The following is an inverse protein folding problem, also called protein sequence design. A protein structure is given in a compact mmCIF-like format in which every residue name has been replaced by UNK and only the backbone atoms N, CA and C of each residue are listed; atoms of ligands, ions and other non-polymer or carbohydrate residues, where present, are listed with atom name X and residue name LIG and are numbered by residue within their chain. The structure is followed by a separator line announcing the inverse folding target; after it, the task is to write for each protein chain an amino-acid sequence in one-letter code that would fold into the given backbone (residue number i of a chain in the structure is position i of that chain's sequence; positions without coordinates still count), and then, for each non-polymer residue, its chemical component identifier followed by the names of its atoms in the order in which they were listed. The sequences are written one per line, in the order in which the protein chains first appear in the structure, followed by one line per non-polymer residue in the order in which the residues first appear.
data_IF_896629420322
#
_entry.id   IF_896629420322
#
_cell.length_a   1.000
_cell.length_b   1.000
_cell.length_c   1.000
_cell.angle_alpha   90.00
_cell.angle_beta   90.00
_cell.angle_gamma   90.00
#
_symmetry.space_group_name_H-M   'P 1'
#
loop_
_entity.id
_entity.type
_entity.pdbx_description
1 polymer ?
#
# COMPACT_ATOMS: atom_id res chain seq x y z
N UNK A 1 -13.03 9.07 17.32
CA UNK A 1 -13.52 8.42 16.02
C UNK A 1 -11.51 8.29 15.42
N UNK A 2 -11.49 7.59 14.80
CA UNK A 2 -10.18 7.17 14.03
C UNK A 2 -9.86 8.26 12.25
N UNK A 3 -9.23 9.19 12.20
CA UNK A 3 -8.92 9.45 10.75
C UNK A 3 -8.82 8.25 9.83
N UNK A 4 -9.75 8.41 8.37
CA UNK A 4 -9.45 7.29 7.68
C UNK A 4 -7.99 7.71 6.94
N UNK A 5 -7.71 6.77 6.62
CA UNK A 5 -5.75 6.91 6.46
C UNK A 5 -6.21 7.40 5.00
N UNK A 6 -6.79 7.34 4.12
CA UNK A 6 -6.66 7.84 2.70
C UNK A 6 -6.59 9.15 2.67
N UNK A 7 -6.92 10.05 4.18
CA UNK A 7 -6.92 11.00 3.69
C UNK A 7 -6.04 11.82 4.18
N UNK A 8 -4.97 11.00 5.15
CA UNK A 8 -3.84 11.63 5.62
C UNK A 8 -2.88 11.26 4.46
N UNK A 9 -1.49 12.41 5.04
CA UNK A 9 -0.30 12.16 4.49
C UNK A 9 0.61 11.08 5.02
N UNK A 10 1.59 10.69 4.11
CA UNK A 10 2.87 9.73 4.74
C UNK A 10 3.32 10.94 5.51
N UNK A 11 4.51 10.27 7.03
CA UNK A 11 5.45 11.20 7.71
C UNK A 11 6.59 10.81 7.50
N UNK A 12 7.78 11.45 7.39
CA UNK A 12 8.96 11.24 6.89
C UNK A 12 9.31 10.00 8.23
N UNK A 13 9.89 8.64 7.72
CA UNK A 13 10.10 7.28 7.89
C UNK A 13 11.75 7.95 8.93
N UNK A 14 11.51 7.65 10.09
CA UNK A 14 12.74 7.64 11.12
C UNK A 14 12.69 6.71 11.46
N UNK A 15 14.50 5.95 11.59
CA UNK A 15 15.26 4.56 11.56
C UNK A 15 15.10 4.88 13.29
N UNK A 16 15.24 3.56 13.55
CA UNK A 16 15.51 3.01 14.91
C UNK A 16 14.03 3.50 15.79
N UNK A 17 13.09 3.67 15.20
CA UNK A 17 11.73 3.86 16.14
C UNK A 17 11.08 1.79 15.92
N UNK A 18 10.44 1.22 16.72
CA UNK A 18 9.80 0.34 16.40
C UNK A 18 8.71 0.02 15.27
N UNK A 19 8.74 -0.87 14.74
CA UNK A 19 7.51 -1.15 14.10
C UNK A 19 5.69 -1.69 14.80
N UNK A 20 4.84 -1.13 13.93
CA UNK A 20 4.00 -1.42 14.19
C UNK A 20 3.53 -2.95 14.88
N UNK A 21 3.48 -3.08 16.17
CA UNK A 21 2.82 -4.81 16.73
C UNK A 21 1.78 -5.00 15.98
N UNK A 22 2.01 -6.36 16.53
CA UNK A 22 0.38 -7.45 15.46
C UNK A 22 -0.89 -6.63 15.60
N UNK A 23 -0.93 -6.34 16.88
CA UNK A 23 -2.21 -5.74 17.00
C UNK A 23 -2.55 -4.27 16.73
N UNK A 24 -1.50 -3.25 16.41
CA UNK A 24 -1.25 -2.15 15.50
C UNK A 24 -1.52 -2.21 14.46
N UNK A 25 -1.27 -3.13 14.18
CA UNK A 25 -1.31 -3.59 12.36
C UNK A 25 -2.99 -4.09 11.80
N UNK A 26 -3.83 -4.69 13.01
CA UNK A 26 -4.57 -5.47 12.30
C UNK A 26 -5.65 -4.17 12.42
N UNK A 27 -5.06 -3.15 13.53
CA UNK A 27 -6.70 -1.92 13.73
C UNK A 27 -6.03 -1.20 12.24
N UNK A 28 -5.12 -0.92 11.41
CA UNK A 28 -5.08 -0.59 10.40
C UNK A 28 -5.13 -1.43 9.78
N UNK A 29 -5.00 -2.60 9.01
CA UNK A 29 -5.51 -3.75 8.61
C UNK A 29 -7.15 -3.35 8.40
N UNK A 30 -7.93 -3.43 9.42
CA UNK A 30 -9.46 -3.06 8.85
C UNK A 30 -9.83 -2.38 8.12
N UNK A 31 -8.67 -0.93 8.03
CA UNK A 31 -9.44 0.12 6.67
C UNK A 31 -8.56 -0.76 5.61
N UNK A 32 -7.93 -1.72 5.44
CA UNK A 32 -7.34 -2.27 4.35
C UNK A 32 -7.47 -3.51 4.31
N UNK A 33 -8.88 -3.91 4.25
CA UNK A 33 -9.61 -5.44 4.36
C UNK A 33 -8.45 -6.51 3.45
N UNK A 34 -8.63 -5.79 2.19
CA UNK A 34 -8.02 -6.39 0.58
C UNK A 34 -6.51 -6.69 0.17
N UNK A 35 -5.88 -6.22 1.89
CA UNK A 35 -4.38 -6.18 1.45
C UNK A 35 -3.73 -7.57 2.97
N UNK A 36 -3.12 -8.28 2.55
CA UNK A 36 -2.47 -9.78 3.14
C UNK A 36 -2.03 -9.32 3.99
N UNK A 37 -1.86 -9.35 5.21
CA UNK A 37 -0.55 -9.13 6.35
C UNK A 37 0.47 -10.44 6.04
N UNK A 38 1.63 -10.14 5.96
CA UNK A 38 2.76 -11.50 5.88
C UNK A 38 4.08 -10.95 6.34
N UNK A 39 4.89 -11.95 6.49
CA UNK A 39 5.82 -12.08 7.48
C UNK A 39 5.93 -11.73 8.69
N UNK A 40 4.32 -12.24 9.45
CA UNK A 40 3.94 -11.78 11.07
C UNK A 40 3.94 -10.73 11.07
N UNK A 41 3.12 -10.13 10.38
CA UNK A 41 2.62 -8.38 10.08
C UNK A 41 4.05 -7.39 9.92
N UNK A 42 4.86 -7.62 9.21
CA UNK A 42 6.06 -6.94 8.77
C UNK A 42 5.65 -6.46 7.23
N UNK A 43 4.76 -6.79 6.52
CA UNK A 43 4.88 -6.87 5.08
C UNK A 43 2.81 -6.82 4.54
N UNK A 44 2.32 -5.85 4.10
CA UNK A 44 1.44 -6.34 3.49
C UNK A 44 1.39 -6.36 2.14
N UNK A 45 0.64 -6.56 1.47
CA UNK A 45 0.48 -7.47 0.06
C UNK A 45 -0.79 -7.13 -0.61
N UNK A 46 -0.82 -6.73 -2.05
CA UNK A 46 -2.28 -7.06 -2.40
C UNK A 46 -1.60 -7.13 -3.80
N UNK A 47 -2.62 -8.21 -4.86
CA UNK A 47 -2.79 -8.51 -6.27
C UNK A 47 -3.75 -7.98 -6.59
N UNK A 48 -3.83 -7.21 -7.91
CA UNK A 48 -5.16 -6.63 -8.48
C UNK A 48 -4.70 -6.77 -9.92
N UNK A 49 -6.41 -7.23 -10.57
CA UNK A 49 -6.23 -7.79 -12.04
C UNK A 49 -7.18 -6.77 -12.74
N UNK A 50 -6.78 -7.23 -14.14
CA UNK A 50 -6.84 -5.85 -14.96
C UNK A 50 -7.11 -6.69 -16.56
N UNK A 51 -8.04 -6.22 -17.58
CA UNK A 51 -8.31 -6.73 -18.61
C UNK A 51 -6.49 -7.04 -19.46
N UNK A 52 -5.64 -6.03 -19.57
CA UNK A 52 -5.30 -6.21 -20.56
C UNK A 52 -3.54 -5.85 -20.00
N UNK A 53 -2.63 -5.48 -20.70
CA UNK A 53 -1.28 -5.05 -20.31
C UNK A 53 -1.22 -3.56 -19.85
N UNK A 54 -2.30 -2.73 -21.06
CA UNK A 54 -1.91 -1.30 -21.13
C UNK A 54 -2.80 -0.78 -19.43
N UNK A 55 -3.57 -1.65 -19.04
CA UNK A 55 -4.57 -1.55 -17.63
C UNK A 55 -3.54 -1.49 -16.38
N UNK A 56 -2.85 -2.75 -16.60
CA UNK A 56 -1.93 -2.91 -15.66
C UNK A 56 -0.93 -1.61 -15.45
N UNK A 57 -0.84 -1.18 -16.74
CA UNK A 57 0.64 -0.19 -16.36
C UNK A 57 0.29 0.90 -16.52
N UNK A 58 -0.60 1.43 -16.78
CA UNK A 58 -1.69 2.41 -16.29
C UNK A 58 -1.59 3.12 -14.89
N UNK A 59 -2.20 1.86 -14.20
CA UNK A 59 -2.41 1.59 -12.71
C UNK A 59 -1.05 1.56 -12.08
N UNK A 60 -0.27 0.78 -12.43
CA UNK A 60 1.41 0.67 -11.91
C UNK A 60 1.90 2.10 -12.30
N UNK A 61 1.45 3.12 -13.00
CA UNK A 61 2.22 4.33 -13.46
C UNK A 61 1.69 5.28 -12.10
N UNK A 62 0.60 5.27 -12.31
CA UNK A 62 -0.40 6.13 -11.09
C UNK A 62 -0.06 5.68 -9.36
N UNK A 63 0.38 4.73 -9.40
CA UNK A 63 1.15 4.04 -7.79
C UNK A 63 2.01 4.75 -7.64
N UNK A 64 2.96 4.99 -9.11
CA UNK A 64 4.57 5.43 -9.15
C UNK A 64 4.26 6.98 -9.17
N UNK A 65 3.52 7.68 -9.09
CA UNK A 65 3.41 9.17 -9.10
C UNK A 65 2.92 9.24 -7.43
N UNK A 66 1.52 8.32 -7.32
CA UNK A 66 1.82 8.59 -5.43
C UNK A 66 2.78 8.18 -4.66
N UNK A 67 3.25 7.16 -4.79
CA UNK A 67 5.16 6.98 -4.07
C UNK A 67 5.37 8.06 -4.10
N UNK A 68 5.99 8.80 -5.49
CA UNK A 68 7.29 9.80 -5.78
C UNK A 68 6.26 10.86 -4.56
N UNK A 69 5.10 11.21 -5.03
CA UNK A 69 4.21 12.37 -4.02
C UNK A 69 4.18 12.63 -2.68
N UNK A 70 4.07 11.03 -1.97
CA UNK A 70 4.20 10.92 -0.76
C UNK A 70 5.39 10.36 -0.13
N UNK A 71 6.69 10.36 -0.50
CA UNK A 71 7.65 9.96 -0.42
C UNK A 71 7.83 8.57 0.20
N UNK A 72 6.51 7.46 -0.22
CA UNK A 72 6.97 5.98 0.46
C UNK A 72 6.26 4.91 -0.66
N UNK A 73 7.59 4.02 -0.54
CA UNK A 73 7.82 3.55 -1.80
C UNK A 73 7.50 1.98 -1.90
N UNK A 74 6.58 1.52 -2.34
CA UNK A 74 6.28 -0.19 -2.57
C UNK A 74 6.91 -0.67 -3.83
N UNK A 75 7.06 -2.12 -3.26
CA UNK A 75 7.61 -3.23 -4.31
C UNK A 75 6.30 -3.25 -5.42
N UNK A 76 6.85 -3.62 -6.53
CA UNK A 76 5.76 -3.47 -7.47
C UNK A 76 6.18 -4.69 -8.62
N UNK A 77 5.38 -5.54 -8.93
CA UNK A 77 5.58 -7.04 -9.88
C UNK A 77 4.78 -6.69 -10.91
N UNK A 78 4.31 -6.54 -12.29
CA UNK A 78 3.25 -6.67 -12.75
C UNK A 78 3.64 -6.96 -13.99
N UNK A 79 2.79 -7.52 -14.75
CA UNK A 79 2.63 -7.78 -16.16
C UNK A 79 0.93 -7.43 -17.07
N UNK A 80 0.83 -8.50 -17.60
CA UNK A 80 -0.08 -8.52 -18.94
C UNK A 80 -1.65 -9.06 -18.09
N UNK A 81 -2.44 -8.29 -17.15
CA UNK A 81 -3.26 -8.49 -16.74
C UNK A 81 -3.27 -8.57 -14.80
N UNK A 82 -2.11 -7.87 -14.31
CA UNK A 82 -2.01 -7.78 -12.81
C UNK A 82 -0.93 -7.31 -12.67
N UNK A 83 -1.10 -6.95 -11.13
CA UNK A 83 -0.29 -5.99 -10.29
C UNK A 83 -0.41 -6.92 -8.94
N UNK A 84 1.12 -7.05 -8.83
CA UNK A 84 1.27 -7.16 -7.30
C UNK A 84 2.12 -6.29 -6.69
N UNK A 85 1.47 -5.56 -5.78
CA UNK A 85 1.93 -4.91 -4.77
C UNK A 85 2.32 -4.90 -3.18
N UNK A 86 3.57 -4.96 -2.64
CA UNK A 86 3.91 -4.93 -1.46
C UNK A 86 4.29 -3.48 -0.54
N UNK A 87 3.90 -3.78 0.44
CA UNK A 87 4.46 -2.20 1.22
C UNK A 87 5.26 -3.13 2.54
N UNK A 88 6.15 -2.21 3.01
CA UNK A 88 7.00 -2.58 4.25
C UNK A 88 8.20 -1.14 4.37
N UNK A 89 8.18 -1.09 5.53
CA UNK A 89 9.08 0.39 5.85
C UNK A 89 10.69 -0.75 6.18
N UNK A 90 11.60 -0.28 5.13
CA UNK A 90 12.60 -1.35 5.70
C UNK A 90 13.30 -0.45 6.56
N UNK A 91 13.39 1.18 7.33
CA UNK A 91 14.58 1.23 7.53
C UNK A 91 14.33 0.97 9.49
N UNK A 92 12.53 0.40 9.37
CA UNK A 92 12.01 -0.37 10.57
C UNK A 92 12.13 -1.70 10.79
N UNK A 93 12.20 -2.24 9.71
CA UNK A 93 12.24 -3.67 9.43
C UNK A 93 10.70 -4.30 9.85
N UNK A 94 9.70 -3.53 9.28
CA UNK A 94 8.16 -3.78 9.38
C UNK A 94 7.26 -2.65 9.33
N UNK A 95 6.31 -2.52 9.92
CA UNK A 95 5.43 -1.91 8.77
C UNK A 95 5.22 -1.10 9.83
N UNK A 96 4.59 0.68 9.51
CA UNK A 96 4.57 1.73 9.94
C UNK A 96 2.92 1.69 9.38
N UNK A 97 2.52 3.08 10.09
CA UNK A 97 1.14 3.51 9.39
C UNK A 97 1.34 4.61 7.98
N UNK A 98 2.11 4.88 7.29
CA UNK A 98 2.53 4.84 5.69
C UNK A 98 2.15 3.99 4.72
N UNK A 99 2.65 2.62 5.69
CA UNK A 99 2.23 1.73 4.72
C UNK A 99 1.07 1.24 4.28
N UNK A 100 -0.35 1.64 5.28
CA UNK A 100 -1.34 1.43 5.13
C UNK A 100 -2.10 3.25 4.85
N UNK A 101 -1.24 4.21 4.81
CA UNK A 101 -2.11 5.06 4.16
C UNK A 101 -2.02 4.75 2.52
N UNK A 102 -0.04 4.52 2.03
CA UNK A 102 -0.41 4.57 0.54
C UNK A 102 -1.25 3.10 0.04
N UNK A 103 -1.49 1.59 1.58
CA UNK A 103 -2.46 0.68 0.34
C UNK A 103 -3.71 1.51 0.50
N UNK A 104 -4.21 2.07 1.31
CA UNK A 104 -5.81 2.68 0.93
C UNK A 104 -6.16 3.46 0.04
N UNK A 105 -4.77 4.32 -0.37
CA UNK A 105 -4.64 5.49 -1.23
C UNK A 105 -4.64 4.52 -3.12
N UNK A 106 -3.40 3.75 -2.82
CA UNK A 106 -4.14 2.45 -4.12
C UNK A 106 -5.51 2.42 -4.50
N UNK A 107 -5.74 1.66 -3.02
CA UNK A 107 -7.16 0.94 -3.09
C UNK A 107 -8.28 2.14 -4.04
N UNK A 108 -8.10 3.37 -3.44
CA UNK A 108 -9.04 3.93 -4.22
C UNK A 108 -8.35 4.28 -5.81
N UNK A 109 -7.17 4.23 -6.65
CA UNK A 109 -6.85 4.80 -7.43
C UNK A 109 -7.12 3.02 -7.94
N UNK A 110 -7.46 1.60 -7.53
CA UNK A 110 -7.86 0.81 -8.36
C UNK A 110 -9.73 1.05 -8.36
N UNK A 111 -9.84 1.46 -7.67
CA UNK A 111 -11.69 1.77 -7.35
C UNK A 111 -11.91 2.69 -9.15
N UNK A 112 -11.61 3.53 -8.96
CA UNK A 112 -11.91 4.15 -10.19
C UNK A 112 -11.25 3.51 -11.18
N UNK A 113 -10.35 3.36 -11.02
CA UNK A 113 -9.60 2.03 -12.76
C UNK A 113 -11.13 1.37 -13.01
N UNK A 114 -11.15 0.35 -11.87
CA UNK A 114 -12.08 -0.88 -12.21
C UNK A 114 -13.44 -0.20 -12.61
N UNK A 115 -13.70 1.22 -12.28
CA UNK A 115 -15.30 2.19 -12.69
C UNK A 115 -15.31 2.55 -14.08
N UNK A 116 -13.96 2.83 -14.82
CA UNK A 116 -13.81 3.22 -15.88
C UNK A 116 -14.21 2.67 -17.47
#
# INVERSE_FOLDING_TARGET
MTEALASKTCTPCRGGIPPLTSEQAELFHAQAPDWQLKEEAHRIERSFRFRNFREALTFVQEIGELAEAEGHHPNISFGWGYAAVSLQTKKIKGLHENDFIIATKIDRIFARTATA
#
